data_IF_565013840570
#
_entry.id   IF_565013840570
#
_cell.length_a   1.000
_cell.length_b   1.000
_cell.length_c   1.000
_cell.angle_alpha   90.00
_cell.angle_beta   90.00
_cell.angle_gamma   90.00
#
_symmetry.space_group_name_H-M   'P 1'
#
loop_
_entity.id
_entity.type
_entity.pdbx_description
1 polymer ?
#
# COMPACT_ATOMS: atom_id res chain seq x y z
N UNK A 1 8.81 10.24 15.21
CA UNK A 1 8.95 9.39 15.80
C UNK A 1 8.32 8.00 14.66
N UNK A 2 8.73 7.12 14.42
CA UNK A 2 8.53 6.15 13.62
C UNK A 2 8.09 4.51 13.92
N UNK A 3 7.06 4.10 13.92
CA UNK A 3 6.31 2.79 13.90
C UNK A 3 7.03 1.88 12.93
N UNK A 4 7.41 0.53 13.92
CA UNK A 4 7.51 -0.31 12.69
C UNK A 4 6.22 -1.16 12.31
N UNK A 5 6.10 -1.50 10.64
CA UNK A 5 4.92 -1.88 9.93
C UNK A 5 5.24 -3.35 9.94
N UNK A 6 4.04 -3.91 10.14
CA UNK A 6 4.38 -5.30 10.09
C UNK A 6 2.60 -5.84 9.19
N UNK A 7 3.50 -7.01 8.31
CA UNK A 7 2.32 -7.20 6.98
C UNK A 7 1.97 -8.41 7.38
N UNK A 8 1.08 -9.20 6.73
CA UNK A 8 0.69 -10.63 6.75
C UNK A 8 1.24 -10.49 5.80
N UNK A 9 1.92 -12.49 5.33
CA UNK A 9 1.72 -12.81 4.08
C UNK A 9 1.31 -12.45 2.96
N UNK A 10 -0.05 -12.73 3.02
CA UNK A 10 -1.38 -12.87 2.18
C UNK A 10 -1.22 -10.83 1.21
N UNK A 11 -0.66 -10.39 1.59
CA UNK A 11 -0.43 -9.01 0.94
C UNK A 11 0.82 -8.68 0.15
N UNK A 12 2.04 -9.63 0.04
CA UNK A 12 2.56 -9.74 -1.23
C UNK A 12 1.96 -9.83 -2.13
N UNK A 13 1.42 -11.12 -2.18
CA UNK A 13 0.48 -11.97 -3.70
C UNK A 13 -0.46 -10.56 -4.03
N UNK A 14 -1.33 -10.24 -2.62
CA UNK A 14 -2.22 -8.76 -3.05
C UNK A 14 -1.29 -7.59 -3.72
N UNK A 15 -0.59 -7.37 -3.30
CA UNK A 15 0.67 -6.12 -4.00
C UNK A 15 1.01 -6.58 -5.50
N UNK A 16 1.17 -8.15 -6.32
CA UNK A 16 1.57 -8.54 -6.90
C UNK A 16 0.35 -8.39 -8.24
N UNK A 17 -0.81 -9.04 -7.51
CA UNK A 17 -1.65 -9.02 -8.52
C UNK A 17 -2.39 -7.50 -8.99
N UNK A 18 -2.58 -6.54 -7.94
CA UNK A 18 -2.95 -5.17 -8.33
C UNK A 18 -2.00 -4.55 -8.80
N UNK A 19 -0.60 -5.08 -8.94
CA UNK A 19 0.10 -4.28 -9.42
C UNK A 19 0.12 -4.82 -11.01
N UNK A 20 0.18 -5.97 -11.01
CA UNK A 20 0.10 -6.80 -13.02
C UNK A 20 -1.41 -6.14 -13.13
N UNK A 21 -2.97 -5.75 -12.48
CA UNK A 21 -3.78 -5.18 -12.89
C UNK A 21 -3.92 -3.77 -13.29
N UNK A 22 -3.00 -3.18 -12.63
CA UNK A 22 -2.70 -1.60 -13.28
C UNK A 22 -1.59 -1.83 -14.50
N UNK A 23 -1.07 -2.54 -14.34
CA UNK A 23 -0.10 -2.51 -15.43
C UNK A 23 -0.45 -3.05 -16.87
N UNK A 24 -1.15 -3.98 -16.93
CA UNK A 24 -2.31 -4.12 -17.81
C UNK A 24 -3.59 -3.44 -18.57
N UNK A 25 -3.81 -1.86 -17.33
CA UNK A 25 -4.44 -1.05 -17.86
C UNK A 25 -3.81 -0.13 -18.51
N UNK A 26 -2.62 0.12 -18.65
CA UNK A 26 -1.65 1.48 -18.70
C UNK A 26 -0.53 0.89 -18.50
N UNK A 27 0.42 1.07 -19.44
CA UNK A 27 2.18 1.17 -19.07
C UNK A 27 2.85 1.96 -18.37
N UNK A 28 2.97 1.68 -17.20
CA UNK A 28 3.45 2.85 -15.98
C UNK A 28 2.45 2.50 -15.00
N UNK A 29 1.41 2.46 -15.21
CA UNK A 29 0.30 2.66 -13.93
C UNK A 29 0.44 1.55 -13.08
N UNK A 30 1.19 0.39 -12.80
CA UNK A 30 1.91 -0.38 -12.25
C UNK A 30 2.66 0.38 -11.28
N UNK A 31 3.75 0.99 -11.39
CA UNK A 31 4.92 1.59 -10.92
C UNK A 31 3.53 3.15 -10.01
N UNK A 32 2.94 3.80 -10.99
CA UNK A 32 2.44 4.62 -10.30
C UNK A 32 1.67 4.33 -8.84
N UNK A 33 1.00 3.13 -9.02
CA UNK A 33 0.53 2.13 -7.80
C UNK A 33 1.51 2.15 -6.60
N UNK A 34 2.58 1.64 -6.87
CA UNK A 34 3.61 1.74 -6.26
C UNK A 34 4.01 2.98 -5.39
N UNK A 35 4.60 3.76 -6.16
CA UNK A 35 4.67 4.99 -6.09
C UNK A 35 4.16 5.26 -4.69
N UNK A 36 2.19 5.19 -4.89
CA UNK A 36 1.11 5.73 -4.40
C UNK A 36 0.95 4.92 -2.85
N UNK A 37 1.52 3.33 -3.19
CA UNK A 37 0.94 2.74 -2.09
C UNK A 37 2.67 2.73 -0.91
N UNK A 38 3.25 3.16 -1.17
CA UNK A 38 4.65 3.34 -0.44
C UNK A 38 4.36 4.64 0.30
N UNK A 39 4.48 5.60 -0.37
CA UNK A 39 3.52 7.04 0.31
C UNK A 39 2.54 6.92 1.44
N UNK A 40 1.88 6.02 1.19
CA UNK A 40 0.92 5.74 1.87
C UNK A 40 1.37 5.20 3.34
N UNK A 41 2.05 3.96 2.87
CA UNK A 41 2.86 3.62 4.17
C UNK A 41 3.71 4.45 5.21
N UNK A 42 4.53 5.46 4.19
CA UNK A 42 5.15 6.45 4.58
C UNK A 42 4.50 7.32 5.98
N UNK A 43 3.37 7.32 5.57
CA UNK A 43 2.41 8.34 6.55
C UNK A 43 1.60 7.64 7.66
N UNK A 44 1.29 5.63 7.20
CA UNK A 44 0.79 5.46 8.43
C UNK A 44 1.74 5.36 9.21
N UNK A 45 2.90 4.69 9.00
CA UNK A 45 4.39 4.96 9.78
C UNK A 45 4.76 5.81 10.35
N UNK A 46 4.41 6.74 10.54
CA UNK A 46 4.61 8.36 11.21
C UNK A 46 3.52 8.60 12.02
N UNK A 47 1.97 8.20 11.95
CA UNK A 47 0.42 8.52 12.20
C UNK A 47 -0.23 7.53 11.88
N UNK A 48 0.32 6.31 12.71
CA UNK A 48 -0.86 5.61 12.85
C UNK A 48 -2.32 5.31 13.08
N UNK A 49 -2.58 6.30 13.63
CA UNK A 49 -4.09 6.62 13.97
C UNK A 49 -4.22 8.05 12.81
N UNK A 50 -4.19 8.65 11.78
CA UNK A 50 -4.54 9.46 10.86
C UNK A 50 -5.75 9.00 10.71
N UNK A 51 -5.92 7.56 9.86
CA UNK A 51 -7.16 7.18 9.00
C UNK A 51 -7.98 6.56 10.19
N UNK A 52 -9.55 6.83 10.09
CA UNK A 52 -10.35 6.40 10.63
C UNK A 52 -10.26 4.88 11.24
N UNK A 53 -10.37 4.62 11.94
CA UNK A 53 -10.82 2.85 12.63
C UNK A 53 -12.25 2.73 11.81
N UNK A 54 -12.62 1.94 10.66
CA UNK A 54 -13.55 1.72 9.92
C UNK A 54 -13.31 -0.03 10.42
N UNK A 55 -13.97 -0.25 11.63
CA UNK A 55 -14.06 -1.59 11.95
C UNK A 55 -15.88 -2.17 12.07
N UNK A 56 -16.33 -2.80 12.04
CA UNK A 56 -17.42 -3.53 12.07
C UNK A 56 -17.36 -4.96 12.98
#
# INVERSE_FOLDING_TARGET
>A
MSYHLRFRPELVEDAHETFAWYEAAATGLGHEFLRSYFAALAIVQRQPLIYRKVYR
#
